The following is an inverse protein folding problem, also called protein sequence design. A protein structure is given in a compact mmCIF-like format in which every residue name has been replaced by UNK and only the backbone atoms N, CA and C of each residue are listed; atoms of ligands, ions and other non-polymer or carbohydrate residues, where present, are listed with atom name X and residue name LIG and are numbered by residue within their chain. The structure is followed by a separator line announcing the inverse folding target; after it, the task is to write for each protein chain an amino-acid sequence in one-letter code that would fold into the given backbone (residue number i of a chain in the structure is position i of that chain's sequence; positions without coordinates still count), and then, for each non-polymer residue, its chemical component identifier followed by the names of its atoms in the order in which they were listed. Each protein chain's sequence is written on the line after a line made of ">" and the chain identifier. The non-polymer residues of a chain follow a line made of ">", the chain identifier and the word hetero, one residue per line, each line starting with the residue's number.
data_IF_834420875982
#
_entry.id   IF_834420875982
#
_cell.length_a   1.000
_cell.length_b   1.000
_cell.length_c   1.000
_cell.angle_alpha   90.00
_cell.angle_beta   90.00
_cell.angle_gamma   90.00
#
_symmetry.space_group_name_H-M   'P 1'
#
loop_
_entity.id
_entity.type
_entity.pdbx_description
1 polymer ?
#
# COMPACT_ATOMS: atom_id res chain seq x y z
N UNK A 1 -1.61 -11.85 -1.50
CA UNK A 1 -1.29 -11.54 -0.30
C UNK A 1 -2.25 -10.96 0.79
N UNK A 2 -3.58 -11.83 0.41
CA UNK A 2 -4.57 -11.72 1.49
C UNK A 2 -4.58 -12.88 2.60
N UNK A 3 -4.91 -11.66 4.04
CA UNK A 3 -4.85 -12.87 4.90
C UNK A 3 -3.68 -13.51 5.51
N UNK A 4 -2.51 -13.05 4.92
CA UNK A 4 -1.37 -13.56 5.53
C UNK A 4 -0.24 -13.14 6.88
N UNK A 5 -0.99 -12.14 7.16
CA UNK A 5 -0.44 -11.69 8.45
C UNK A 5 0.72 -10.28 8.69
N UNK A 6 0.51 -9.59 7.09
CA UNK A 6 1.54 -8.82 7.11
C UNK A 6 0.98 -7.54 7.60
N UNK A 7 2.18 -7.21 8.48
CA UNK A 7 2.36 -6.15 9.50
C UNK A 7 2.92 -4.91 8.84
N UNK A 8 3.11 -3.63 9.17
CA UNK A 8 3.91 -2.37 9.26
C UNK A 8 5.13 -2.81 8.65
N UNK A 9 6.12 -3.55 9.21
CA UNK A 9 7.67 -4.12 8.58
C UNK A 9 7.40 -4.98 7.56
N UNK A 10 6.54 -5.74 7.01
CA UNK A 10 6.35 -6.51 5.69
C UNK A 10 5.16 -5.25 4.60
N UNK A 11 5.05 -4.27 5.18
CA UNK A 11 4.87 -3.66 4.17
C UNK A 11 5.90 -2.46 3.78
N UNK A 12 6.46 -2.15 4.69
CA UNK A 12 7.56 -1.09 4.64
C UNK A 12 8.64 -2.35 3.15
N UNK A 13 8.81 -3.22 3.80
CA UNK A 13 9.91 -4.40 2.86
C UNK A 13 9.33 -4.54 1.29
N UNK A 14 7.63 -4.50 1.37
CA UNK A 14 7.11 -4.84 0.13
C UNK A 14 7.39 -3.16 -0.83
N UNK A 15 7.58 -2.25 0.11
CA UNK A 15 7.58 -0.73 -0.67
C UNK A 15 8.66 -0.58 -0.71
N UNK A 16 9.86 -1.36 -0.54
CA UNK A 16 11.31 -0.78 -0.73
C UNK A 16 11.50 -1.94 -1.23
N UNK A 17 11.56 -3.09 -1.85
CA UNK A 17 11.66 -4.28 -2.64
C UNK A 17 12.28 -3.77 -4.39
N UNK A 18 13.30 -3.53 -4.26
CA UNK A 18 13.85 -3.51 -5.72
C UNK A 18 13.34 -4.48 -6.67
N UNK A 19 12.79 -5.59 -5.97
CA UNK A 19 11.92 -6.47 -7.61
C UNK A 19 11.01 -6.18 -7.65
N UNK A 20 10.13 -5.25 -7.19
CA UNK A 20 8.41 -5.09 -7.32
C UNK A 20 8.43 -3.99 -8.26
N UNK A 21 9.10 -3.26 -9.10
CA UNK A 21 9.23 -2.40 -9.73
C UNK A 21 7.88 -2.38 -11.01
N UNK A 22 7.88 -4.22 -11.66
CA UNK A 22 6.76 -3.85 -12.17
C UNK A 22 5.27 -4.54 -11.74
N UNK A 23 5.24 -4.46 -10.08
CA UNK A 23 4.31 -4.77 -9.98
C UNK A 23 3.10 -3.88 -10.28
N UNK A 24 1.60 -3.93 -11.00
CA UNK A 24 0.43 -3.45 -11.14
C UNK A 24 -0.46 -3.94 -10.23
N UNK A 25 -0.97 -4.55 -9.73
CA UNK A 25 -1.98 -5.14 -9.17
C UNK A 25 -1.45 -5.60 -7.59
N UNK A 26 -1.85 -4.88 -6.55
CA UNK A 26 -1.44 -5.71 -5.25
C UNK A 26 -2.68 -5.53 -4.26
N UNK A 27 -2.95 -6.81 -3.88
CA UNK A 27 -4.22 -7.19 -2.81
C UNK A 27 -3.38 -7.76 -1.19
N UNK A 28 -3.96 -6.54 -0.37
CA UNK A 28 -3.52 -6.84 0.47
C UNK A 28 -4.49 -6.68 2.03
N UNK A 29 -5.59 -7.28 1.15
CA UNK A 29 -6.85 -7.34 1.94
C UNK A 29 -6.35 -8.11 3.71
N UNK A 30 -6.86 -7.83 4.37
CA UNK A 30 -6.95 -8.55 6.16
C UNK A 30 -5.69 -9.09 6.46
N UNK A 31 -4.67 -7.49 6.22
CA UNK A 31 -3.52 -7.98 6.79
C UNK A 31 -3.17 -7.08 8.14
N UNK A 32 -2.21 -6.66 8.60
CA UNK A 32 -2.33 -5.75 9.88
C UNK A 32 -1.24 -4.56 9.73
N UNK A 33 -1.18 -4.23 8.27
CA UNK A 33 -0.41 -3.07 7.98
C UNK A 33 -0.44 -1.71 8.87
N UNK A 34 -1.57 -0.96 9.36
CA UNK A 34 -1.82 0.04 10.02
C UNK A 34 -1.38 1.23 9.44
N UNK A 35 -1.55 2.12 10.03
CA UNK A 35 -1.42 3.93 9.79
C UNK A 35 0.14 3.63 8.82
N UNK A 36 1.48 3.03 9.42
CA UNK A 36 2.54 3.25 8.99
C UNK A 36 2.81 2.60 7.91
N UNK A 37 1.83 1.74 7.70
CA UNK A 37 2.37 0.56 6.47
C UNK A 37 1.95 0.94 5.11
N UNK A 38 0.79 2.10 5.18
CA UNK A 38 0.17 2.71 4.34
C UNK A 38 0.58 3.79 3.85
N UNK A 39 1.22 4.22 4.73
CA UNK A 39 1.99 5.54 4.56
C UNK A 39 3.16 5.32 3.68
N UNK A 40 3.75 4.32 4.27
CA UNK A 40 5.04 3.28 3.62
C UNK A 40 5.26 3.02 2.17
N UNK A 41 3.72 2.66 1.84
CA UNK A 41 2.79 2.15 0.73
C UNK A 41 3.22 3.62 -0.55
N UNK A 42 2.51 4.37 0.53
CA UNK A 42 1.86 5.85 -0.01
C UNK A 42 3.52 6.32 -0.84
N UNK A 43 4.52 6.55 0.00
CA UNK A 43 5.71 6.81 -0.36
C UNK A 43 6.72 6.25 -1.32
N UNK A 44 5.96 4.80 -1.23
CA UNK A 44 7.10 3.90 -1.99
C UNK A 44 7.72 4.30 -3.43
N UNK A 45 8.72 4.39 -3.82
CA UNK A 45 9.11 4.92 -5.22
C UNK A 45 9.07 3.36 -6.06
N UNK A 46 9.45 2.61 -5.45
CA UNK A 46 9.22 1.43 -5.74
C UNK A 46 7.76 0.55 -6.34
N UNK A 47 6.80 1.07 -6.03
CA UNK A 47 5.58 0.44 -6.31
C UNK A 47 4.89 1.49 -6.95
N UNK A 48 5.76 2.22 -8.46
CA UNK A 48 5.39 3.87 -9.32
C UNK A 48 4.03 3.17 -10.73
N UNK A 49 4.24 1.70 -10.81
CA UNK A 49 3.35 1.17 -11.70
C UNK A 49 1.72 0.45 -11.18
N UNK A 50 1.86 0.80 -9.80
CA UNK A 50 0.23 -0.06 -9.70
C UNK A 50 -1.01 0.75 -10.29
N UNK A 51 -1.37 0.01 -10.44
CA UNK A 51 -2.58 0.43 -10.41
C UNK A 51 -3.77 -0.15 -10.34
N UNK A 52 -3.76 -0.90 -9.59
CA UNK A 52 -4.78 -1.48 -8.51
C UNK A 52 -4.03 -1.48 -7.14
N UNK A 53 -4.86 -1.01 -5.95
CA UNK A 53 -4.23 -1.27 -4.44
C UNK A 53 -5.90 -1.27 -4.01
N UNK A 54 -5.19 -2.79 -3.47
CA UNK A 54 -6.32 -2.66 -2.38
C UNK A 54 -5.97 -3.17 -0.63
N UNK A 55 -6.02 -2.01 0.17
CA UNK A 55 -5.70 -2.26 1.41
C UNK A 55 -6.79 -2.33 2.53
N UNK A 56 -7.98 -3.16 2.19
CA UNK A 56 -9.22 -3.05 3.31
C UNK A 56 -9.00 -4.10 4.23
N UNK A 57 -9.83 -4.25 5.69
CA UNK A 57 -9.30 -4.68 6.79
C UNK A 57 -7.68 -4.29 7.35
N UNK A 58 -7.17 -3.50 7.23
CA UNK A 58 -6.11 -3.30 7.47
C UNK A 58 -5.36 -2.73 8.72
N UNK A 59 -6.29 -1.95 9.37
CA UNK A 59 -6.69 -0.84 10.23
C UNK A 59 -5.71 0.42 10.03
N UNK A 60 -6.41 1.15 8.97
CA UNK A 60 -5.56 2.28 8.66
C UNK A 60 -7.01 2.96 8.63
N UNK A 61 -6.40 3.66 10.01
CA UNK A 61 -7.64 4.91 11.06
C UNK A 61 -7.40 5.98 10.64
N UNK A 62 -6.40 6.65 10.14
CA UNK A 62 -5.63 8.20 10.51
C UNK A 62 -6.42 8.26 8.74
N UNK A 63 -7.18 9.72 8.60
CA UNK A 63 -7.25 10.00 7.55
C UNK A 63 -6.03 10.72 7.19
N UNK A 64 -4.97 10.84 7.66
CA UNK A 64 -3.24 11.33 6.94
C UNK A 64 -3.04 10.28 6.46
N UNK A 65 -3.17 8.95 6.90
CA UNK A 65 -2.29 8.36 6.03
C UNK A 65 -3.63 7.65 4.59
N UNK A 66 -4.98 7.87 4.74
CA UNK A 66 -5.56 7.90 3.88
C UNK A 66 -5.39 8.68 2.46
N UNK A 67 -5.64 10.15 3.14
CA UNK A 67 -5.12 11.61 1.81
C UNK A 67 -3.63 11.01 1.38
N UNK A 68 -2.50 10.39 2.38
CA UNK A 68 -1.33 9.95 1.59
C UNK A 68 -1.48 9.17 0.74
N UNK A 69 -2.57 8.27 0.67
CA UNK A 69 -2.76 7.27 -0.25
C UNK A 69 -3.38 7.48 -1.41
N UNK A 70 -4.44 8.43 -1.57
CA UNK A 70 -5.11 8.88 -2.40
C UNK A 70 -4.26 10.44 -2.96
N UNK A 71 -3.84 11.18 -2.31
CA UNK A 71 -2.97 12.06 -3.41
C UNK A 71 -1.72 11.84 -3.38
N UNK A 72 -0.80 10.55 -3.83
CA UNK A 72 0.25 10.13 -3.61
C UNK A 72 1.41 10.43 -4.80
N UNK A 73 2.24 10.75 -4.49
CA UNK A 73 3.49 11.51 -5.66
C UNK A 73 3.95 10.45 -6.46
N UNK A 74 3.95 9.39 -6.03
CA UNK A 74 4.74 8.34 -6.25
C UNK A 74 3.99 7.14 -6.95
N UNK A 75 2.20 7.08 -6.60
CA UNK A 75 1.26 6.14 -7.09
C UNK A 75 0.60 6.76 -8.29
N UNK A 76 1.37 7.16 -9.22
CA UNK A 76 0.91 8.03 -10.65
C UNK A 76 0.33 7.22 -11.05
N UNK A 77 0.13 5.87 -11.17
CA UNK A 77 -1.04 5.22 -12.05
C UNK A 77 -2.10 4.55 -11.26
N UNK A 78 -1.83 4.91 -10.11
CA UNK A 78 -3.04 4.21 -9.30
C UNK A 78 -4.17 4.86 -10.08
N UNK A 79 -5.59 3.60 -10.42
CA UNK A 79 -6.37 3.39 -10.68
C UNK A 79 -7.84 3.74 -9.91
N UNK A 80 -7.26 2.73 -8.95
CA UNK A 80 -8.37 1.99 -7.88
C UNK A 80 -7.57 1.74 -6.64
N UNK A 81 -8.02 2.51 -5.62
CA UNK A 81 -7.78 2.24 -4.56
C UNK A 81 -8.63 1.95 -3.31
N UNK A 82 -8.49 0.97 -2.88
CA UNK A 82 -9.55 0.54 -1.79
C UNK A 82 -8.76 0.47 -0.38
N UNK A 83 -9.64 1.21 0.68
CA UNK A 83 -8.72 1.16 1.93
C UNK A 83 -9.57 0.72 3.33
N UNK A 84 -11.23 0.62 2.98
CA UNK A 84 -11.36 -0.30 4.19
C UNK A 84 -11.98 -1.73 3.50
#
# INVERSE_FOLDING_TARGET
>A
LEQNGITERGAKALASSPTLTQLTSLNLVDNRIGDQGALAIANSGTLSNLIYLHLGGNRIKSETAKIALRESKNLTQLKTLKVF
#
